data_IF_616361398352
#
_entry.id   IF_616361398352
#
_cell.length_a   1.000
_cell.length_b   1.000
_cell.length_c   1.000
_cell.angle_alpha   90.00
_cell.angle_beta   90.00
_cell.angle_gamma   90.00
#
_symmetry.space_group_name_H-M   'P 1'
#
loop_
_entity.id
_entity.type
_entity.pdbx_description
1 polymer ?
#
# COMPACT_ATOMS: atom_id res chain seq x y z
N UNK A 1 3.76 -21.28 2.25
CA UNK A 1 3.54 -20.52 3.33
C UNK A 1 2.42 -19.68 3.02
N UNK A 2 1.75 -19.21 4.15
CA UNK A 2 0.13 -18.64 4.00
C UNK A 2 0.61 -17.06 3.09
N UNK A 3 -0.31 -16.75 1.91
CA UNK A 3 -0.16 -14.59 1.30
C UNK A 3 -0.44 -13.96 2.51
N UNK A 4 0.02 -13.37 2.82
CA UNK A 4 -0.55 -11.57 3.85
C UNK A 4 -0.97 -10.27 3.11
N UNK A 5 -2.13 -10.29 3.23
CA UNK A 5 -2.39 -8.53 2.38
C UNK A 5 -3.01 -8.25 3.48
N UNK A 6 -2.82 -6.85 3.60
CA UNK A 6 -2.91 -5.90 4.76
C UNK A 6 -3.97 -5.27 3.60
N UNK A 7 -5.72 -4.50 3.94
CA UNK A 7 -6.03 -3.62 3.81
C UNK A 7 -6.25 -2.59 4.55
N UNK A 8 -5.64 -1.30 3.71
CA UNK A 8 -6.07 0.14 4.41
C UNK A 8 -7.25 0.82 3.95
N UNK A 9 -8.37 1.14 5.20
CA UNK A 9 -8.97 1.35 4.55
C UNK A 9 -9.17 2.86 5.19
N UNK A 10 -10.10 3.40 3.84
CA UNK A 10 -10.54 4.97 4.10
C UNK A 10 -9.37 6.24 3.61
N UNK A 11 -9.10 5.64 3.25
CA UNK A 11 -7.82 6.91 2.59
C UNK A 11 -7.92 8.28 2.02
N UNK A 12 -7.83 9.59 2.60
CA UNK A 12 -8.40 10.74 1.94
C UNK A 12 -6.91 11.37 1.27
N UNK A 13 -6.80 11.71 0.27
CA UNK A 13 -5.64 11.95 -0.76
C UNK A 13 -5.39 13.65 0.36
N UNK A 14 -6.22 14.29 0.37
CA UNK A 14 -6.11 15.30 0.98
C UNK A 14 -5.11 15.92 2.55
N UNK A 15 -5.39 14.31 3.52
CA UNK A 15 -5.06 14.50 4.50
C UNK A 15 -3.62 13.16 4.96
N UNK A 16 -4.09 11.85 4.45
CA UNK A 16 -3.55 10.56 4.85
C UNK A 16 -2.64 10.27 3.97
N UNK A 17 -2.28 11.38 3.03
CA UNK A 17 -0.32 10.70 2.11
C UNK A 17 0.40 9.96 2.75
N UNK A 18 1.12 11.10 3.81
CA UNK A 18 2.22 10.62 4.92
C UNK A 18 1.94 8.99 5.65
N UNK A 19 0.82 8.81 5.99
CA UNK A 19 0.40 7.91 6.94
C UNK A 19 0.20 6.94 6.34
N UNK A 20 -0.63 6.89 4.89
CA UNK A 20 -0.97 5.41 3.75
C UNK A 20 0.33 4.89 3.30
N UNK A 21 1.42 5.91 3.22
CA UNK A 21 2.68 5.75 2.93
C UNK A 21 3.60 4.63 3.70
N UNK A 22 3.49 5.45 4.93
CA UNK A 22 3.78 4.48 6.19
C UNK A 22 3.39 3.42 6.25
N UNK A 23 2.15 3.19 6.33
CA UNK A 23 1.48 1.68 6.26
C UNK A 23 1.71 0.85 5.57
N UNK A 24 2.10 1.14 4.25
CA UNK A 24 2.33 0.41 3.08
C UNK A 24 4.14 -0.46 3.37
N UNK A 25 4.84 0.68 3.54
CA UNK A 25 6.07 0.60 4.11
C UNK A 25 6.47 -0.39 5.70
N UNK A 26 5.62 -0.61 6.30
CA UNK A 26 5.26 -0.75 7.26
C UNK A 26 4.58 -2.65 7.08
N UNK A 27 3.48 -2.74 6.02
CA UNK A 27 3.24 -3.45 5.81
C UNK A 27 4.49 -4.37 5.16
N UNK A 28 5.02 -4.04 4.24
CA UNK A 28 6.60 -4.17 3.65
C UNK A 28 7.32 -4.94 4.25
N UNK A 29 7.84 -4.18 5.38
CA UNK A 29 8.86 -4.38 6.00
C UNK A 29 8.90 -5.51 7.08
N UNK A 30 7.28 -6.18 7.67
CA UNK A 30 7.06 -6.92 8.39
C UNK A 30 6.39 -8.36 7.86
N UNK A 31 6.82 -8.17 6.31
CA UNK A 31 6.46 -9.43 5.34
C UNK A 31 5.47 -9.38 4.76
N UNK A 32 4.38 -8.49 4.87
CA UNK A 32 3.39 -8.80 4.01
C UNK A 32 3.50 -9.10 2.33
N UNK A 33 2.71 -9.83 1.84
CA UNK A 33 2.63 -9.85 0.35
C UNK A 33 2.21 -8.58 -0.81
N UNK A 34 1.02 -7.76 -0.13
CA UNK A 34 0.49 -6.64 -0.44
C UNK A 34 -0.16 -6.21 0.42
N UNK A 35 -0.53 -4.52 -0.02
CA UNK A 35 -1.25 -3.65 0.07
C UNK A 35 -2.58 -3.15 -0.49
N UNK A 36 -3.70 -3.45 -0.33
CA UNK A 36 -4.42 -2.76 -0.78
C UNK A 36 -5.11 -1.59 -0.16
N UNK A 37 -5.41 -0.67 -0.82
CA UNK A 37 -5.87 0.87 -0.33
C UNK A 37 -6.86 1.16 -0.91
N UNK A 38 -8.07 1.87 -0.11
CA UNK A 38 -9.50 2.19 -0.44
C UNK A 38 -9.19 3.68 0.36
N UNK A 39 -10.78 4.23 -0.69
CA UNK A 39 -11.03 5.21 -0.34
C UNK A 39 -11.24 5.99 -1.52
N UNK A 40 -10.39 7.70 -1.24
CA UNK A 40 -9.63 8.21 -2.41
C UNK A 40 -8.86 7.39 -3.09
N UNK A 41 -8.45 7.61 -4.62
CA UNK A 41 -7.87 7.37 -5.49
C UNK A 41 -6.07 7.96 -5.24
N UNK A 42 -5.29 7.29 -5.15
CA UNK A 42 -3.71 8.47 -5.07
C UNK A 42 -2.59 7.44 -6.12
N UNK A 43 -2.86 7.73 -6.88
CA UNK A 43 -1.97 6.94 -7.79
C UNK A 43 -0.39 7.16 -7.48
N UNK A 44 -0.13 8.31 -6.94
CA UNK A 44 1.04 8.72 -6.94
C UNK A 44 1.50 8.17 -5.08
N UNK A 45 0.62 7.60 -4.79
CA UNK A 45 0.60 6.59 -3.92
C UNK A 45 1.59 5.35 -4.02
N UNK A 46 1.16 5.11 -5.10
CA UNK A 46 1.16 3.50 -5.17
C UNK A 46 2.51 3.62 -5.63
N UNK A 47 2.96 4.10 -6.58
CA UNK A 47 3.93 4.68 -7.12
C UNK A 47 5.15 4.81 -6.73
N UNK A 48 4.96 6.11 -5.48
CA UNK A 48 6.15 6.15 -4.46
C UNK A 48 6.42 4.53 -3.76
N UNK A 49 5.21 3.72 -3.41
CA UNK A 49 5.64 2.32 -2.56
C UNK A 49 6.04 1.50 -3.69
N UNK A 50 5.54 1.01 -4.70
CA UNK A 50 6.61 0.43 -5.91
C UNK A 50 8.02 0.86 -6.22
N UNK A 51 8.23 2.16 -6.21
CA UNK A 51 9.51 2.72 -6.19
C UNK A 51 10.39 2.27 -5.17
N UNK A 52 9.74 2.14 -3.99
CA UNK A 52 10.80 1.36 -2.80
C UNK A 52 10.98 0.28 -2.90
N UNK A 53 9.77 -0.76 -3.68
CA UNK A 53 9.78 -2.45 -4.11
C UNK A 53 11.14 -2.38 -4.92
N UNK A 54 11.07 -1.15 -6.06
CA UNK A 54 12.00 -1.70 -7.46
C UNK A 54 13.24 -1.13 -6.78
N UNK A 55 13.78 -0.08 -5.96
CA UNK A 55 14.64 -0.07 -5.03
C UNK A 55 15.60 -0.46 -4.11
N UNK A 56 15.22 -1.49 -3.65
CA UNK A 56 15.08 -1.97 -2.40
C UNK A 56 15.21 -3.86 -2.00
N UNK A 57 14.04 -3.99 -3.78
CA UNK A 57 13.63 -6.04 -3.88
C UNK A 57 12.49 -6.17 -3.22
N UNK A 58 12.43 -7.67 -3.73
CA UNK A 58 11.50 -7.93 -3.13
C UNK A 58 10.12 -8.48 -3.48
N UNK A 59 8.84 -9.27 -3.54
CA UNK A 59 7.84 -9.53 -3.79
C UNK A 59 6.80 -8.85 -3.43
N UNK A 60 6.87 -7.70 -3.28
CA UNK A 60 5.77 -6.43 -2.21
C UNK A 60 5.30 -6.04 -3.47
N UNK A 61 4.04 -6.39 -3.17
CA UNK A 61 2.97 -5.22 -4.34
C UNK A 61 2.01 -3.99 -3.51
N UNK A 62 1.50 -3.47 -4.30
CA UNK A 62 0.81 -2.67 -3.94
C UNK A 62 -0.57 -1.79 -5.13
N UNK A 63 -1.74 -2.05 -4.34
CA UNK A 63 -2.93 -1.43 -5.41
C UNK A 63 -4.11 -0.60 -4.79
N UNK A 64 -4.61 -0.09 -5.62
CA UNK A 64 -5.78 0.57 -5.27
C UNK A 64 -7.37 -0.28 -5.31
N UNK A 65 -8.16 -0.18 -4.38
CA UNK A 65 -9.73 -0.74 -4.62
C UNK A 65 -10.55 0.38 -4.31
N UNK A 66 -11.55 0.37 -5.74
CA UNK A 66 -12.65 1.43 -4.79
C UNK A 66 -13.53 0.79 -3.98
N UNK A 67 -14.15 -0.74 -4.11
CA UNK A 67 -14.70 -1.54 -3.35
C UNK A 67 -14.07 -2.29 -2.65
N UNK A 68 -14.07 -2.52 -1.31
CA UNK A 68 -13.47 -3.33 -0.43
C UNK A 68 -14.61 -4.70 0.38
N UNK A 69 -15.74 -4.24 -0.05
CA UNK A 69 -16.88 -5.02 -0.07
C UNK A 69 -17.18 -6.57 -0.78
#
# INVERSE_FOLDING_TARGET
MSRITVLRLGHRIARDKRITTHVALVARAYGADEVVITGERDDGLVERVMKVVENWGGSFSARFEDDWR
#
